data_IF_636321642618
#
_entry.id   IF_636321642618
#
_cell.length_a   1.000
_cell.length_b   1.000
_cell.length_c   1.000
_cell.angle_alpha   90.00
_cell.angle_beta   90.00
_cell.angle_gamma   90.00
#
_symmetry.space_group_name_H-M   'P 1'
#
loop_
_entity.id
_entity.type
_entity.pdbx_description
1 polymer ?
#
# COMPACT_ATOMS: atom_id res chain seq x y z
N UNK A 1 14.60 7.00 -15.57
CA UNK A 1 13.77 7.77 -15.83
C UNK A 1 13.70 9.07 -14.64
N UNK A 2 14.22 9.71 -15.38
CA UNK A 2 14.65 11.10 -14.22
C UNK A 2 13.35 11.36 -13.18
N UNK A 3 12.55 11.60 -13.26
CA UNK A 3 11.51 11.68 -12.45
C UNK A 3 10.40 10.19 -12.43
N UNK A 4 9.41 10.35 -11.52
CA UNK A 4 8.76 8.44 -11.15
C UNK A 4 7.86 9.14 -10.53
N UNK A 5 6.57 8.39 -11.07
CA UNK A 5 5.27 8.35 -10.30
C UNK A 5 5.28 7.09 -9.47
N UNK A 6 5.01 7.22 -7.99
CA UNK A 6 4.76 5.95 -7.15
C UNK A 6 2.62 6.40 -6.91
N UNK A 7 2.38 5.13 -6.19
CA UNK A 7 1.23 5.13 -5.63
C UNK A 7 0.64 3.85 -5.46
N UNK A 8 0.23 4.24 -3.85
CA UNK A 8 -0.29 2.73 -3.30
C UNK A 8 -1.92 2.84 -3.52
N UNK A 9 -2.52 1.64 -3.40
CA UNK A 9 -3.95 1.22 -3.43
C UNK A 9 -4.15 0.37 -2.16
N UNK A 10 -4.57 0.75 -0.82
CA UNK A 10 -5.02 -0.19 -0.26
C UNK A 10 -6.31 -0.56 0.12
N UNK A 11 -6.99 -1.47 0.03
CA UNK A 11 -8.09 -2.35 0.40
C UNK A 11 -8.51 -2.29 1.97
N UNK A 12 -9.27 -2.17 2.55
CA UNK A 12 -9.68 -2.18 3.91
C UNK A 12 -10.59 -3.43 4.59
N UNK A 13 -10.19 -3.97 5.03
CA UNK A 13 -11.49 -4.57 6.32
C UNK A 13 -12.40 -4.21 7.28
N UNK A 14 -13.74 -4.23 6.69
CA UNK A 14 -14.88 -3.74 7.10
C UNK A 14 -15.73 -4.61 8.65
N UNK A 15 -16.21 -4.74 9.27
CA UNK A 15 -17.34 -4.97 10.43
C UNK A 15 -17.97 -4.09 11.26
N UNK A 16 -19.02 -4.49 11.48
CA UNK A 16 -19.83 -3.82 12.88
C UNK A 16 -20.01 -4.36 13.77
N UNK A 17 -19.47 -4.75 15.18
CA UNK A 17 -20.03 -5.49 16.21
C UNK A 17 -20.54 -4.93 17.94
N UNK A 18 -21.00 -5.50 17.94
CA UNK A 18 -21.96 -4.93 19.37
C UNK A 18 -21.86 -6.37 20.53
N UNK A 19 -21.06 -5.96 21.17
CA UNK A 19 -20.75 -6.67 22.68
C UNK A 19 -19.65 -8.00 22.38
N UNK A 20 -19.06 -7.78 20.89
CA UNK A 20 -18.21 -8.88 20.40
C UNK A 20 -18.65 -9.51 19.37
N UNK A 21 -20.40 -9.34 19.09
CA UNK A 21 -21.13 -10.02 18.01
C UNK A 21 -21.36 -8.97 16.89
N UNK A 22 -21.04 -9.47 15.49
CA UNK A 22 -21.46 -9.10 14.39
C UNK A 22 -23.22 -8.44 14.32
N UNK A 23 -22.99 -7.00 13.91
CA UNK A 23 -24.01 -6.43 14.13
C UNK A 23 -25.06 -5.83 13.01
N UNK A 24 -23.84 -5.74 12.05
CA UNK A 24 -24.27 -5.37 10.50
C UNK A 24 -23.38 -6.38 9.49
N UNK A 25 -23.85 -7.00 8.69
CA UNK A 25 -23.03 -7.09 7.18
C UNK A 25 -22.04 -6.19 6.82
N UNK A 26 -20.87 -6.90 6.72
CA UNK A 26 -20.22 -5.65 5.68
C UNK A 26 -20.67 -4.82 4.81
N UNK A 27 -21.75 -5.17 3.76
CA UNK A 27 -22.77 -4.69 2.99
C UNK A 27 -23.37 -3.67 3.37
N UNK A 28 -23.72 -3.81 4.37
CA UNK A 28 -24.32 -2.75 5.59
C UNK A 28 -23.64 -1.60 5.93
N UNK A 29 -22.67 -2.00 6.51
CA UNK A 29 -21.47 -0.90 7.23
C UNK A 29 -20.75 0.01 5.93
N UNK A 30 -20.93 -0.76 5.07
CA UNK A 30 -19.93 0.13 3.67
C UNK A 30 -21.12 0.95 3.37
N UNK A 31 -22.10 0.64 3.31
CA UNK A 31 -23.29 1.75 3.28
C UNK A 31 -23.51 2.70 3.88
N UNK A 32 -23.15 2.61 5.23
CA UNK A 32 -23.32 3.74 5.86
C UNK A 32 -21.90 4.19 5.96
N UNK A 33 -20.74 3.89 5.51
CA UNK A 33 -19.61 4.47 5.21
C UNK A 33 -19.58 5.41 4.31
N UNK A 34 -20.32 4.78 3.22
CA UNK A 34 -19.78 5.44 1.51
C UNK A 34 -21.15 6.23 1.64
N UNK A 35 -22.48 6.77 2.54
CA UNK A 35 -23.30 7.22 2.04
C UNK A 35 -23.20 8.89 2.39
N UNK A 36 -22.06 9.24 2.92
CA UNK A 36 -21.38 10.56 2.87
C UNK A 36 -20.71 10.73 1.65
N UNK A 37 -20.16 9.66 0.90
CA UNK A 37 -19.32 9.53 0.23
C UNK A 37 -20.04 9.98 -1.09
N UNK A 38 -21.10 9.33 -1.63
CA UNK A 38 -22.38 9.37 -2.40
C UNK A 38 -22.47 10.55 -2.41
N UNK A 39 -22.70 11.43 -1.26
CA UNK A 39 -23.05 12.69 -1.52
C UNK A 39 -22.43 13.79 -1.97
N UNK A 40 -21.20 13.52 -1.68
CA UNK A 40 -19.89 13.92 -2.75
C UNK A 40 -19.78 14.35 -3.91
N UNK A 41 -19.67 12.88 -4.23
CA UNK A 41 -19.62 12.57 -5.75
C UNK A 41 -20.58 11.61 -6.68
N UNK A 42 -22.01 11.65 -5.93
CA UNK A 42 -23.16 10.84 -6.64
C UNK A 42 -22.85 9.52 -7.01
N UNK A 43 -22.02 8.83 -6.47
CA UNK A 43 -21.17 7.33 -6.70
C UNK A 43 -20.35 7.21 -5.50
N UNK A 44 -20.55 5.84 -5.40
CA UNK A 44 -19.37 4.76 -4.56
C UNK A 44 -18.05 4.84 -4.86
N UNK A 45 -17.66 5.56 -6.25
CA UNK A 45 -16.35 5.81 -6.51
C UNK A 45 -16.44 6.88 -7.16
N UNK A 46 -15.24 7.96 -6.24
CA UNK A 46 -14.60 9.43 -6.52
C UNK A 46 -13.24 9.60 -6.40
N UNK A 47 -13.19 10.83 -6.96
CA UNK A 47 -11.79 11.14 -6.60
C UNK A 47 -11.93 12.64 -5.80
N UNK A 48 -10.91 12.62 -4.68
CA UNK A 48 -11.15 13.37 -4.02
C UNK A 48 -10.50 14.86 -4.22
N UNK A 49 -10.47 15.86 -3.34
CA UNK A 49 -9.83 17.33 -3.55
C UNK A 49 -8.54 16.83 -3.48
N UNK A 50 -7.99 16.25 -2.63
CA UNK A 50 -6.73 16.18 -2.27
C UNK A 50 -5.72 15.08 -4.14
N UNK A 51 -7.12 14.55 -5.45
CA UNK A 51 -6.43 14.07 -5.79
C UNK A 51 -6.72 12.76 -6.11
N UNK A 52 -6.81 11.96 -4.45
CA UNK A 52 -6.98 10.47 -4.47
C UNK A 52 -8.00 10.15 -4.74
N UNK A 53 -8.20 8.67 -5.33
CA UNK A 53 -9.47 7.68 -5.76
C UNK A 53 -10.00 7.07 -4.12
N UNK A 54 -11.36 7.38 -3.99
CA UNK A 54 -11.71 6.60 -2.74
C UNK A 54 -13.31 5.28 -3.33
N UNK A 55 -13.32 4.68 -3.19
CA UNK A 55 -14.21 3.68 -3.89
C UNK A 55 -14.18 2.38 -3.08
N UNK A 56 -15.69 1.39 -3.43
CA UNK A 56 -15.66 0.15 -3.03
C UNK A 56 -15.65 -0.75 -3.70
N UNK A 57 -15.02 -1.81 -3.45
CA UNK A 57 -14.20 -2.73 -4.08
C UNK A 57 -14.82 -3.80 -4.03
N UNK A 58 -14.94 -4.87 -4.80
CA UNK A 58 -15.23 -6.16 -4.84
C UNK A 58 -15.45 -6.67 -3.40
N UNK A 59 -16.76 -8.05 -2.56
CA UNK A 59 -16.78 -7.97 -1.31
C UNK A 59 -16.86 -6.57 -0.13
N UNK A 60 -17.37 -5.41 -1.01
CA UNK A 60 -17.45 -4.36 -0.16
C UNK A 60 -16.28 -3.63 0.65
N UNK A 61 -15.02 -3.81 0.19
CA UNK A 61 -14.17 -3.37 0.76
C UNK A 61 -13.86 -2.05 0.27
N UNK A 62 -13.87 -0.60 1.61
CA UNK A 62 -13.27 0.28 1.48
C UNK A 62 -11.82 0.39 0.43
N UNK A 63 -11.61 0.86 -0.67
CA UNK A 63 -10.44 1.54 -0.75
C UNK A 63 -10.07 2.53 -0.89
N UNK A 64 -9.05 3.03 -0.89
CA UNK A 64 -8.15 4.17 -1.07
C UNK A 64 -7.17 4.28 -2.00
N UNK A 65 -6.73 4.51 -2.91
CA UNK A 65 -5.82 4.73 -4.12
C UNK A 65 -4.98 6.57 -3.45
N UNK A 66 -3.56 6.47 -3.26
CA UNK A 66 -3.05 7.54 -3.50
C UNK A 66 -3.01 8.61 -4.73
N UNK A 67 -3.25 9.96 -4.48
CA UNK A 67 -2.72 10.56 -6.16
C UNK A 67 -1.33 10.20 -6.35
N UNK A 68 -1.08 10.50 -7.43
CA UNK A 68 0.26 10.76 -8.21
C UNK A 68 0.80 11.46 -7.42
N UNK A 69 1.75 10.47 -7.14
CA UNK A 69 3.12 11.18 -6.24
C UNK A 69 3.95 11.18 -6.92
N UNK A 70 5.28 11.77 -7.15
CA UNK A 70 6.57 12.27 -7.70
C UNK A 70 7.14 11.97 -6.57
N UNK A 71 6.91 12.38 -5.35
CA UNK A 71 8.21 12.03 -4.06
C UNK A 71 7.59 10.47 -3.41
N UNK A 72 8.80 9.86 -3.05
CA UNK A 72 8.56 8.57 -2.16
C UNK A 72 7.57 9.30 -0.41
N UNK A 73 8.47 10.43 -0.27
CA UNK A 73 7.57 10.97 1.12
C UNK A 73 6.27 11.15 0.88
N UNK A 74 5.80 12.14 -0.11
CA UNK A 74 4.70 12.14 -0.65
C UNK A 74 3.60 10.85 -0.18
N UNK A 75 3.82 9.99 -1.30
CA UNK A 75 2.93 8.70 -1.34
C UNK A 75 2.86 8.13 0.10
N UNK A 76 3.88 8.57 1.01
CA UNK A 76 3.97 7.69 2.33
C UNK A 76 2.61 9.04 2.90
N UNK A 77 2.78 10.02 3.13
CA UNK A 77 1.94 11.08 3.78
C UNK A 77 0.88 11.05 2.92
N UNK A 78 0.29 11.19 1.62
CA UNK A 78 -1.24 10.34 1.28
C UNK A 78 -1.78 9.09 1.61
N UNK A 79 -0.41 7.99 1.68
CA UNK A 79 -1.33 6.87 2.43
C UNK A 79 -2.04 7.19 3.69
N UNK A 80 -0.83 7.83 4.47
CA UNK A 80 -1.22 8.18 6.29
C UNK A 80 -2.97 8.97 6.18
N UNK A 81 -2.69 9.72 4.73
CA UNK A 81 -4.24 11.16 4.71
C UNK A 81 -5.71 10.12 4.67
N UNK A 82 -5.18 8.58 3.70
CA UNK A 82 -6.00 7.76 3.33
C UNK A 82 -7.01 7.40 4.67
N UNK A 83 -5.43 7.10 5.56
CA UNK A 83 -6.52 6.60 7.00
C UNK A 83 -7.26 7.10 7.51
N UNK A 84 -6.55 8.88 7.63
CA UNK A 84 -7.49 9.48 8.18
C UNK A 84 -8.99 10.16 7.74
N UNK A 85 -9.07 9.97 6.29
CA UNK A 85 -10.27 10.39 5.81
C UNK A 85 -11.29 9.13 5.76
N UNK A 86 -10.78 7.76 5.83
CA UNK A 86 -11.68 6.63 6.48
C UNK A 86 -11.85 6.57 7.80
N UNK A 87 -11.05 7.46 8.78
CA UNK A 87 -11.42 7.37 10.03
C UNK A 87 -12.79 8.13 10.26
N UNK A 88 -12.83 9.27 9.82
CA UNK A 88 -13.25 10.38 9.61
C UNK A 88 -14.90 9.90 9.16
N UNK A 89 -14.63 8.73 8.32
CA UNK A 89 -15.69 8.03 7.85
C UNK A 89 -16.71 7.30 8.53
N UNK A 90 -16.15 6.28 9.41
CA UNK A 90 -16.15 5.83 10.44
C UNK A 90 -17.06 6.69 11.15
N UNK A 91 -16.56 7.42 11.81
CA UNK A 91 -17.08 8.11 12.88
C UNK A 91 -18.64 8.86 12.69
N UNK A 92 -18.53 9.25 11.58
CA UNK A 92 -19.68 9.76 10.30
C UNK A 92 -20.43 8.66 10.42
N UNK A 93 -19.90 7.65 10.33
CA UNK A 93 -20.98 6.68 10.06
C UNK A 93 -21.57 6.47 11.55
N UNK A 94 -20.69 6.22 12.39
CA UNK A 94 -21.11 5.68 13.71
C UNK A 94 -22.44 6.70 14.40
N UNK A 95 -22.02 7.81 14.23
CA UNK A 95 -23.29 9.03 14.45
C UNK A 95 -24.35 8.39 13.57
N UNK A 96 -24.78 8.49 13.00
CA UNK A 96 -26.17 7.86 11.95
C UNK A 96 -25.98 6.86 12.43
N UNK A 97 -25.43 5.79 12.79
CA UNK A 97 -26.24 4.55 13.66
C UNK A 97 -26.78 4.93 15.10
N UNK A 98 -26.42 6.01 15.02
CA UNK A 98 -26.76 6.05 16.80
C UNK A 98 -28.12 7.42 16.24
N UNK A 99 -28.26 8.02 15.52
CA UNK A 99 -29.63 8.52 14.85
C UNK A 99 -30.71 7.70 14.62
N UNK A 100 -30.23 6.22 13.61
CA UNK A 100 -31.01 5.22 13.70
C UNK A 100 -31.45 4.86 14.85
N UNK A 101 -30.80 4.37 15.95
CA UNK A 101 -31.09 4.24 16.90
C UNK A 101 -30.50 2.51 17.16
N UNK A 102 -29.57 2.61 15.77
CA UNK A 102 -28.74 1.11 16.06
C UNK A 102 -27.29 1.50 16.68
N UNK A 103 -27.29 0.28 17.77
CA UNK A 103 -25.99 0.59 18.88
C UNK A 103 -25.09 -0.62 17.89
N UNK A 104 -23.46 -0.42 17.64
CA UNK A 104 -22.44 -1.13 17.24
C UNK A 104 -21.37 -0.56 16.89
N UNK A 105 -20.46 -0.45 16.64
CA UNK A 105 -18.73 -0.11 16.97
C UNK A 105 -18.39 -0.30 15.47
N UNK A 106 -18.16 0.79 14.56
CA UNK A 106 -17.61 0.24 12.84
C UNK A 106 -16.09 -0.24 13.07
N UNK A 107 -15.42 -1.07 13.07
CA UNK A 107 -14.18 -1.24 13.10
C UNK A 107 -13.83 -1.09 11.12
N UNK A 108 -12.62 -0.52 10.93
CA UNK A 108 -11.63 -0.70 9.54
C UNK A 108 -10.34 -0.79 9.63
N UNK A 109 -10.11 -2.40 9.23
CA UNK A 109 -8.81 -2.62 9.39
C UNK A 109 -7.82 -1.95 8.25
N UNK A 110 -6.64 -1.70 8.30
CA UNK A 110 -5.50 -1.80 6.93
C UNK A 110 -4.85 -3.42 7.18
N UNK A 111 -5.38 -4.25 6.91
CA UNK A 111 -4.92 -5.18 6.96
C UNK A 111 -5.31 -6.38 5.48
N UNK A 112 -5.36 -7.25 5.31
CA UNK A 112 -4.85 -8.17 3.75
C UNK A 112 -5.49 -9.65 4.27
N UNK A 113 -6.06 -10.04 5.47
CA UNK A 113 -6.74 -11.27 5.22
C UNK A 113 -8.29 -10.79 6.15
N UNK A 114 -9.37 -11.24 6.16
CA UNK A 114 -10.38 -11.81 7.07
C UNK A 114 -10.42 -12.86 8.12
N UNK A 115 -11.03 -13.14 8.66
CA UNK A 115 -10.97 -14.55 9.59
C UNK A 115 -11.82 -15.55 8.88
N UNK A 116 -12.42 -15.32 7.62
CA UNK A 116 -12.76 -16.27 6.80
C UNK A 116 -11.98 -16.80 5.88
N UNK A 117 -10.72 -16.46 5.64
CA UNK A 117 -9.32 -16.86 4.88
C UNK A 117 -9.67 -15.66 3.81
N UNK A 118 -10.26 -14.74 3.39
CA UNK A 118 -10.53 -14.39 2.02
C UNK A 118 -9.58 -13.19 2.17
N UNK A 119 -8.45 -12.92 1.06
CA UNK A 119 -7.66 -12.04 0.62
C UNK A 119 -8.19 -10.95 -0.12
N UNK A 120 -7.25 -9.69 0.45
CA UNK A 120 -7.73 -8.32 0.12
C UNK A 120 -6.51 -7.27 -0.19
N UNK A 121 -6.75 -6.68 -1.15
CA UNK A 121 -4.85 -6.05 -1.72
C UNK A 121 -4.39 -4.89 -0.70
N UNK A 122 -3.15 -4.86 -1.10
CA UNK A 122 -2.43 -3.54 -1.41
C UNK A 122 -1.41 -3.59 -2.53
N UNK A 123 -1.45 -2.27 -3.55
CA UNK A 123 -1.07 -2.54 -4.68
C UNK A 123 -0.12 -1.74 -4.90
N UNK A 124 0.66 -1.99 -5.31
CA UNK A 124 1.95 -0.55 -5.53
C UNK A 124 1.99 -0.75 -7.05
N UNK A 125 2.21 0.72 -7.39
CA UNK A 125 1.89 1.75 -8.59
C UNK A 125 3.68 1.89 -9.12
N UNK A 126 3.73 1.98 -9.76
CA UNK A 126 5.59 2.82 -10.50
C UNK A 126 5.14 2.82 -11.64
N UNK A 127 5.06 4.22 -12.34
CA UNK A 127 5.50 4.68 -13.74
C UNK A 127 6.63 4.36 -14.16
N UNK A 128 6.93 3.47 -15.62
CA UNK A 128 7.81 3.60 -16.18
C UNK A 128 8.02 3.59 -17.36
N UNK A 129 8.72 4.15 -18.04
CA UNK A 129 9.15 4.19 -19.43
C UNK A 129 8.47 2.85 -20.33
N UNK A 130 7.54 3.69 -21.49
CA UNK A 130 7.16 2.62 -22.33
C UNK A 130 7.74 1.68 -23.28
N UNK A 131 9.51 2.58 -23.40
CA UNK A 131 10.03 1.24 -23.88
C UNK A 131 11.15 0.23 -23.06
N UNK A 132 10.69 0.53 -21.79
CA UNK A 132 10.84 -1.12 -21.04
C UNK A 132 10.70 -2.02 -21.36
N UNK A 133 11.23 -3.11 -21.23
CA UNK A 133 11.05 -4.70 -21.11
C UNK A 133 10.55 -5.34 -20.00
N UNK A 134 9.48 -5.24 -20.18
CA UNK A 134 8.57 -5.72 -18.60
C UNK A 134 9.31 -7.60 -18.22
N UNK A 135 9.22 -8.16 -19.49
CA UNK A 135 9.51 -9.40 -19.46
C UNK A 135 11.13 -9.28 -18.36
N UNK A 136 12.42 -8.58 -18.79
CA UNK A 136 13.29 -8.51 -18.18
C UNK A 136 13.15 -8.10 -16.51
N UNK A 137 12.50 -7.31 -16.82
CA UNK A 137 11.88 -6.74 -15.15
C UNK A 137 11.40 -7.45 -14.67
N UNK A 138 10.58 -8.36 -14.68
CA UNK A 138 9.55 -9.26 -14.01
C UNK A 138 10.92 -10.79 -13.82
N UNK A 139 11.75 -11.00 -14.65
CA UNK A 139 12.93 -11.79 -14.30
C UNK A 139 13.97 -11.24 -13.11
N UNK A 140 14.08 -9.81 -12.89
CA UNK A 140 14.89 -9.40 -12.01
C UNK A 140 14.35 -9.07 -10.33
N UNK A 141 12.93 -8.25 -10.78
CA UNK A 141 12.08 -7.85 -9.82
C UNK A 141 11.17 -9.31 -8.65
N UNK A 142 10.84 -10.21 -9.27
CA UNK A 142 10.03 -11.36 -8.80
C UNK A 142 11.01 -11.74 -7.63
N UNK A 143 12.47 -12.37 -7.80
CA UNK A 143 13.28 -12.62 -6.78
C UNK A 143 12.93 -11.30 -5.91
N UNK A 144 13.14 -9.79 -6.07
CA UNK A 144 13.24 -8.98 -5.01
C UNK A 144 11.92 -9.18 -4.36
N UNK A 145 10.98 -8.70 -4.95
CA UNK A 145 9.93 -8.62 -4.49
C UNK A 145 8.85 -9.81 -3.47
N UNK A 146 9.64 -11.54 -4.27
CA UNK A 146 9.61 -12.73 -2.93
C UNK A 146 10.08 -12.08 -1.43
N UNK A 147 11.57 -11.72 -1.58
CA UNK A 147 12.62 -11.64 -0.59
C UNK A 147 12.35 -10.35 0.41
N UNK A 148 11.64 -9.28 -0.53
CA UNK A 148 12.13 -8.39 0.89
C UNK A 148 10.77 -8.23 1.81
N UNK A 149 10.15 -9.48 1.63
CA UNK A 149 8.86 -9.17 2.90
C UNK A 149 9.27 -9.49 4.23
N UNK A 150 10.55 -9.88 3.87
CA UNK A 150 11.20 -10.10 5.40
C UNK A 150 11.35 -8.61 6.18
N UNK A 151 11.55 -7.19 5.44
CA UNK A 151 11.37 -5.93 5.94
C UNK A 151 9.92 -5.41 5.34
N UNK A 152 9.04 -6.08 4.70
CA UNK A 152 8.06 -5.39 4.17
C UNK A 152 6.47 -5.52 4.75
N UNK A 153 6.98 -7.27 5.01
CA UNK A 153 5.67 -7.93 5.91
C UNK A 153 5.20 -7.37 6.64
N UNK A 154 3.72 -7.36 6.65
CA UNK A 154 2.76 -7.03 7.72
C UNK A 154 2.23 -8.15 9.10
N UNK A 155 2.49 -9.47 9.02
CA UNK A 155 2.46 -10.16 10.01
C UNK A 155 1.23 -10.69 9.97
N UNK A 156 1.55 -12.06 10.47
CA UNK A 156 -0.13 -12.75 11.24
C UNK A 156 -0.41 -13.60 11.78
N UNK A 157 -1.00 -14.02 12.50
CA UNK A 157 -0.87 -15.06 13.70
C UNK A 157 -2.08 -16.74 11.89
N UNK A 158 -1.20 -17.08 11.61
CA UNK A 158 -1.84 -18.44 10.88
C UNK A 158 -2.59 -19.17 11.45
N UNK A 159 -3.78 -19.51 11.42
CA UNK A 159 -4.32 -20.69 12.08
C UNK A 159 -4.31 -22.23 11.20
N UNK A 160 -3.64 -23.04 11.46
CA UNK A 160 -3.37 -24.26 11.05
C UNK A 160 -3.71 -25.47 11.17
N UNK A 161 -4.10 -26.54 10.51
CA UNK A 161 -4.63 -27.69 10.93
C UNK A 161 -3.67 -28.66 12.13
N UNK A 162 -2.06 -27.66 12.25
CA UNK A 162 -1.15 -28.54 13.09
C UNK A 162 -1.13 -27.25 14.58
N UNK A 163 -2.13 -26.38 14.21
CA UNK A 163 -1.64 -25.26 15.20
C UNK A 163 -1.78 -23.97 14.89
N UNK A 164 -1.44 -22.88 15.52
CA UNK A 164 -1.13 -21.50 15.15
C UNK A 164 0.23 -21.28 14.58
N UNK A 165 0.69 -20.59 13.92
CA UNK A 165 2.26 -20.26 13.46
C UNK A 165 2.34 -18.58 13.10
N UNK A 166 3.13 -17.70 13.31
CA UNK A 166 3.34 -16.70 13.09
C UNK A 166 3.65 -16.92 11.79
N UNK A 167 3.27 -15.57 10.26
CA UNK A 167 3.92 -15.38 8.98
C UNK A 167 4.07 -14.15 9.00
N UNK A 168 5.47 -13.79 8.59
CA UNK A 168 5.78 -12.55 8.25
C UNK A 168 5.09 -11.62 7.12
N UNK A 169 4.57 -12.12 6.27
CA UNK A 169 3.51 -11.43 5.63
C UNK A 169 2.15 -12.07 5.38
N UNK A 170 1.02 -11.06 5.32
CA UNK A 170 -0.20 -11.74 5.53
C UNK A 170 -0.79 -12.17 3.97
N UNK A 171 -0.23 -12.02 3.24
CA UNK A 171 -0.64 -12.22 1.40
C UNK A 171 0.23 -13.26 0.79
N UNK A 172 1.24 -13.71 1.53
CA UNK A 172 2.38 -15.12 1.61
C UNK A 172 1.23 -16.45 0.57
N UNK A 173 0.09 -17.02 1.20
CA UNK A 173 -0.40 -17.85 0.88
C UNK A 173 -1.60 -17.71 0.03
N UNK A 174 -1.78 -16.54 -0.56
CA UNK A 174 -2.66 -15.88 -1.38
C UNK A 174 -1.97 -15.55 -2.59
N UNK A 175 -0.49 -15.58 -2.70
CA UNK A 175 -0.10 -16.06 -4.50
C UNK A 175 -0.26 -16.75 -5.17
N UNK A 176 -0.66 -16.93 -6.42
CA UNK A 176 -0.56 -18.02 -6.66
C UNK A 176 -0.13 -18.34 -8.50
N UNK A 177 0.82 -16.72 -8.86
CA UNK A 177 1.59 -16.48 -10.15
C UNK A 177 2.55 -15.79 -10.18
N UNK A 178 3.37 -15.96 -10.48
CA UNK A 178 4.40 -14.65 -10.88
C UNK A 178 4.14 -13.75 -11.34
N UNK A 179 3.52 -13.60 -12.57
CA UNK A 179 2.93 -12.60 -13.86
C UNK A 179 1.40 -13.13 -14.36
N UNK A 180 0.56 -12.24 -14.22
CA UNK A 180 -0.36 -12.38 -15.09
C UNK A 180 -1.04 -11.37 -15.13
N UNK A 181 -2.12 -11.32 -16.00
CA UNK A 181 -2.95 -10.14 -16.63
C UNK A 181 -3.96 -9.90 -15.41
N UNK A 182 -4.32 -11.42 -14.80
CA UNK A 182 -5.73 -11.69 -14.33
C UNK A 182 -5.37 -11.34 -12.65
N UNK A 183 -6.39 -10.16 -11.97
CA UNK A 183 -6.12 -9.93 -10.55
C UNK A 183 -6.79 -10.52 -9.55
N UNK A 184 -8.18 -10.72 -9.80
CA UNK A 184 -8.98 -11.49 -8.60
C UNK A 184 -8.36 -13.08 -8.30
N UNK A 185 -8.64 -13.89 -9.74
CA UNK A 185 -8.34 -15.79 -9.96
C UNK A 185 -6.85 -16.35 -9.13
N UNK A 186 -6.38 -15.18 -9.96
CA UNK A 186 -4.17 -15.45 -10.33
C UNK A 186 -4.01 -15.18 -9.25
N UNK A 187 -4.04 -13.69 -8.77
CA UNK A 187 -2.87 -12.80 -7.74
C UNK A 187 -1.71 -12.64 -7.68
N UNK A 188 -1.25 -12.35 -9.10
CA UNK A 188 0.19 -12.82 -9.46
C UNK A 188 0.90 -11.82 -8.58
N UNK A 189 1.98 -11.98 -8.65
CA UNK A 189 3.27 -11.17 -7.79
C UNK A 189 3.65 -9.90 -8.61
N UNK A 190 3.43 -9.64 -9.94
CA UNK A 190 3.03 -8.65 -11.13
C UNK A 190 1.95 -8.54 -11.97
N UNK A 191 1.06 -7.83 -11.89
CA UNK A 191 0.12 -7.78 -12.98
C UNK A 191 0.65 -6.71 -14.15
N UNK A 192 -0.06 -7.95 -15.01
CA UNK A 192 0.51 -7.21 -16.53
C UNK A 192 -0.65 -6.80 -17.53
N UNK A 193 -1.60 -6.27 -17.08
CA UNK A 193 -2.59 -5.69 -17.18
C UNK A 193 -1.91 -3.88 -17.88
N UNK A 194 -1.72 -3.83 -19.32
CA UNK A 194 -1.65 -2.42 -19.94
C UNK A 194 -2.84 -1.35 -19.95
N UNK A 195 -2.93 -0.83 -17.88
CA UNK A 195 -3.48 0.22 -17.84
C UNK A 195 -2.72 1.34 -17.49
N UNK A 196 -1.57 2.12 -18.20
CA UNK A 196 -0.39 3.00 -17.92
C UNK A 196 -1.42 3.96 -17.10
N UNK A 197 -3.38 4.85 -17.73
CA UNK A 197 -3.58 5.87 -17.02
C UNK A 197 -3.01 6.85 -16.93
N UNK A 198 -2.20 7.34 -18.14
CA UNK A 198 -1.71 8.17 -18.48
C UNK A 198 -1.53 8.14 -20.26
N UNK A 199 -0.20 8.83 -20.99
CA UNK A 199 -0.13 8.59 -21.93
C UNK A 199 0.48 7.49 -22.50
N UNK A 200 -0.36 6.17 -23.11
CA UNK A 200 0.29 4.60 -23.18
C UNK A 200 1.57 5.33 -24.06
N UNK A 201 1.68 5.64 -24.85
CA UNK A 201 2.66 5.68 -26.48
C UNK A 201 3.88 6.45 -25.32
N UNK A 202 3.93 6.62 -24.17
CA UNK A 202 5.05 7.24 -23.32
C UNK A 202 5.49 6.02 -22.55
N UNK A 203 4.36 6.05 -21.40
CA UNK A 203 4.66 5.66 -20.48
C UNK A 203 3.45 4.05 -20.15
N UNK A 204 3.86 3.06 -19.37
CA UNK A 204 3.95 2.18 -18.21
C UNK A 204 3.62 1.95 -17.12
N UNK A 205 2.70 1.45 -16.65
CA UNK A 205 2.28 0.93 -14.76
C UNK A 205 2.76 -0.47 -14.75
N UNK A 206 4.16 -0.07 -14.37
CA UNK A 206 4.64 -1.72 -13.49
C UNK A 206 3.60 -1.84 -12.45
N UNK A 207 2.35 -2.17 -12.20
CA UNK A 207 1.41 -3.17 -11.20
C UNK A 207 2.26 -3.97 -10.09
N UNK A 208 2.27 -3.69 -9.24
CA UNK A 208 2.82 -4.89 -7.75
C UNK A 208 1.61 -5.45 -6.65
N UNK A 209 1.40 -6.39 -7.08
CA UNK A 209 0.35 -6.92 -6.29
C UNK A 209 0.16 -7.69 -5.03
N UNK A 210 1.83 -8.02 -4.42
CA UNK A 210 2.06 -9.22 -3.70
C UNK A 210 2.59 -8.23 -2.75
N UNK A 211 2.21 -7.16 -2.42
CA UNK A 211 2.84 -6.23 -1.05
C UNK A 211 1.87 -6.10 0.37
N UNK A 212 1.88 -6.46 1.23
CA UNK A 212 1.53 -6.33 2.62
C UNK A 212 0.76 -4.72 2.74
N UNK A 213 -0.32 -4.36 3.25
CA UNK A 213 -0.64 -3.07 3.77
C UNK A 213 0.09 -2.81 4.67
N UNK A 214 0.98 -1.74 5.35
CA UNK A 214 1.50 -1.76 6.53
C UNK A 214 0.72 -0.21 7.11
N UNK A 215 1.48 -0.48 7.95
CA UNK A 215 0.80 0.86 9.53
C UNK A 215 1.79 1.37 9.88
N UNK A 216 3.09 1.12 9.75
CA UNK A 216 4.56 1.99 9.52
C UNK A 216 5.06 2.58 8.69
N UNK A 217 5.38 3.83 8.92
CA UNK A 217 5.67 4.90 7.63
C UNK A 217 7.12 4.29 7.19
N UNK A 218 7.60 4.09 8.04
CA UNK A 218 8.95 3.01 7.69
C UNK A 218 9.17 2.54 7.09
N UNK A 219 8.24 1.17 7.00
CA UNK A 219 7.94 0.29 6.34
C UNK A 219 7.46 0.83 4.93
N UNK A 220 6.49 1.49 5.05
CA UNK A 220 5.99 1.94 3.69
C UNK A 220 6.85 2.92 2.48
N UNK A 221 7.83 3.46 3.50
CA UNK A 221 8.75 4.02 2.87
C UNK A 221 9.68 3.29 2.19
N UNK A 222 10.30 2.65 3.33
CA UNK A 222 11.75 1.67 2.27
C UNK A 222 10.72 0.62 1.61
N UNK A 223 9.78 0.27 1.75
CA UNK A 223 8.99 -0.45 0.48
C UNK A 223 8.78 -0.04 -0.62
N UNK A 224 8.77 0.88 -0.80
CA UNK A 224 8.68 2.23 -2.18
C UNK A 224 9.88 2.57 -2.69
N UNK A 225 10.99 2.82 -1.85
CA UNK A 225 12.11 3.43 -2.14
C UNK A 225 13.06 2.27 -2.44
N UNK A 226 13.03 1.15 -2.23
CA UNK A 226 13.76 0.23 -2.47
C UNK A 226 13.68 -0.39 -3.79
N UNK A 227 11.95 -0.53 -4.11
CA UNK A 227 11.64 -0.65 -5.28
C UNK A 227 12.14 0.34 -6.12
N UNK A 228 11.85 1.62 -5.79
CA UNK A 228 12.88 2.88 -6.52
C UNK A 228 13.91 2.69 -7.02
N UNK A 229 14.81 2.25 -6.31
CA UNK A 229 15.98 1.91 -6.55
C UNK A 229 16.47 1.01 -7.61
N UNK A 230 15.94 -0.17 -7.45
CA UNK A 230 15.60 -1.20 -8.09
C UNK A 230 15.04 -0.85 -9.83
N UNK A 231 14.09 0.16 -9.60
CA UNK A 231 13.59 0.48 -10.83
C UNK A 231 14.91 1.35 -11.97
N UNK A 232 15.25 2.16 -11.04
CA UNK A 232 16.56 2.85 -11.20
C UNK A 232 17.84 2.31 -11.91
N UNK A 233 18.57 0.95 -10.70
CA UNK A 233 19.32 0.21 -11.53
C UNK A 233 18.89 -0.16 -12.97
N UNK A 234 17.56 -1.43 -13.00
CA UNK A 234 17.22 -1.90 -14.08
C UNK A 234 17.11 -0.69 -15.50
N UNK A 235 16.73 0.77 -15.34
CA UNK A 235 16.61 1.25 -16.43
C UNK A 235 18.20 2.02 -17.05
N UNK A 236 19.01 1.55 -15.86
CA UNK A 236 20.68 2.23 -16.64
C UNK A 236 21.07 1.04 -17.19
N UNK A 237 21.61 1.29 -18.66
CA UNK A 237 22.69 0.04 -19.56
C UNK A 237 23.30 -0.56 -18.65
N UNK A 238 24.10 0.20 -17.92
CA UNK A 238 25.53 0.07 -17.51
C UNK A 238 25.66 -0.91 -16.77
N UNK A 239 24.63 -1.24 -15.61
CA UNK A 239 24.32 -1.70 -14.68
C UNK A 239 23.67 -3.24 -15.21
N UNK A 240 24.77 -4.23 -14.37
CA UNK A 240 24.10 -5.65 -14.33
C UNK A 240 23.92 -6.62 -13.18
N UNK A 241 22.97 -6.88 -13.23
CA UNK A 241 22.57 -7.35 -12.06
C UNK A 241 22.39 -8.92 -12.10
N UNK A 242 22.56 -9.49 -10.95
CA UNK A 242 23.45 -10.97 -11.03
C UNK A 242 22.00 -11.61 -11.46
N UNK A 243 22.00 -12.96 -11.47
CA UNK A 243 20.82 -13.79 -11.87
C UNK A 243 20.66 -14.54 -10.67
N UNK A 244 19.35 -13.91 -9.71
CA UNK A 244 18.44 -14.43 -8.83
C UNK A 244 16.87 -14.99 -9.16
N UNK A 245 16.53 -15.82 -10.39
CA UNK A 245 15.51 -16.38 -10.45
C UNK A 245 15.50 -17.51 -9.84
N UNK A 246 14.28 -17.51 -9.04
CA UNK A 246 13.64 -18.24 -8.64
C UNK A 246 13.44 -19.33 -9.01
N UNK A 247 13.45 -20.95 -8.53
CA UNK A 247 12.93 -22.24 -9.57
C UNK A 247 11.55 -22.32 -9.47
N UNK A 248 10.71 -21.75 -7.90
CA UNK A 248 9.61 -21.80 -7.82
C UNK A 248 9.12 -20.35 -6.54
N UNK A 249 8.81 -19.31 -7.47
CA UNK A 249 8.59 -18.08 -6.59
C UNK A 249 7.30 -18.11 -5.68
N UNK A 250 6.26 -18.92 -6.48
CA UNK A 250 5.12 -19.06 -5.16
C UNK A 250 5.43 -19.84 -3.84
N UNK A 251 5.99 -20.51 -4.17
CA UNK A 251 6.43 -21.72 -3.36
C UNK A 251 8.06 -20.86 -1.95
N UNK A 252 8.36 -20.41 -2.63
CA UNK A 252 9.86 -19.77 -2.28
C UNK A 252 9.27 -18.45 -0.84
N UNK A 253 7.66 -17.47 -1.72
CA UNK A 253 7.02 -16.41 -0.80
C UNK A 253 7.17 -16.91 0.45
N UNK A 254 6.04 -18.02 0.34
CA UNK A 254 5.15 -18.87 1.34
C UNK A 254 6.61 -19.76 2.72
N UNK A 255 7.55 -20.70 2.32
CA UNK A 255 8.41 -20.68 2.75
C UNK A 255 9.36 -19.77 3.75
N UNK A 256 10.08 -18.60 2.73
CA UNK A 256 10.15 -17.34 3.32
C UNK A 256 8.96 -16.56 5.01
N UNK A 257 8.11 -16.48 4.14
CA UNK A 257 7.15 -16.02 5.04
C UNK A 257 6.70 -16.78 6.40
N UNK A 258 7.19 -17.91 6.42
CA UNK A 258 7.04 -18.96 7.28
C UNK A 258 7.98 -18.68 8.68
N UNK A 259 9.34 -18.04 8.36
CA UNK A 259 10.50 -18.31 9.30
C UNK A 259 11.16 -16.99 9.44
N UNK A 260 10.73 -16.56 11.13
CA UNK A 260 10.76 -15.33 11.50
C UNK A 260 12.39 -15.14 12.14
N UNK A 261 12.90 -15.68 11.57
CA UNK A 261 14.61 -16.34 11.56
C UNK A 261 15.06 -15.10 10.53
N UNK A 262 14.51 -15.48 9.16
CA UNK A 262 15.12 -15.10 8.25
C UNK A 262 15.71 -15.80 7.34
N UNK A 263 15.98 -16.92 7.92
CA UNK A 263 16.98 -17.69 7.54
C UNK A 263 16.74 -19.02 6.60
N UNK A 264 15.35 -19.16 6.10
CA UNK A 264 15.07 -20.42 5.55
C UNK A 264 15.55 -20.08 4.16
N UNK A 265 16.12 -20.95 3.75
CA UNK A 265 16.77 -21.12 1.94
C UNK A 265 15.77 -21.48 1.47
N UNK A 266 15.82 -21.21 -0.17
CA UNK A 266 14.76 -20.86 -1.67
C UNK A 266 15.73 -21.42 -2.77
N UNK A 267 15.49 -22.27 -3.08
CA UNK A 267 15.91 -22.26 -4.64
C UNK A 267 16.03 -21.59 -5.62
N UNK A 268 16.87 -21.67 -6.37
CA UNK A 268 17.14 -20.56 -7.40
C UNK A 268 16.87 -21.59 -8.67
N UNK A 269 16.89 -20.97 -10.02
CA UNK A 269 16.64 -21.69 -11.14
C UNK A 269 17.79 -22.58 -11.72
N UNK A 270 19.16 -21.94 -11.28
CA UNK A 270 20.34 -22.83 -11.25
C UNK A 270 20.89 -23.86 -10.29
N UNK A 271 20.24 -24.04 -9.32
CA UNK A 271 20.35 -25.35 -8.13
C UNK A 271 20.77 -24.59 -7.20
N UNK A 272 21.14 -23.34 -7.34
CA UNK A 272 21.80 -22.44 -5.43
C UNK A 272 20.83 -22.92 -4.60
N UNK A 273 20.90 -22.58 -3.62
CA UNK A 273 20.29 -22.12 -2.53
C UNK A 273 20.90 -21.37 -1.73
N UNK A 274 19.78 -20.23 -1.33
CA UNK A 274 20.08 -19.12 -1.00
C UNK A 274 18.96 -18.42 0.16
N UNK A 275 19.27 -17.85 0.83
CA UNK A 275 18.07 -16.96 1.76
C UNK A 275 17.29 -16.22 1.46
N UNK A 276 16.51 -15.68 1.89
CA UNK A 276 15.89 -14.25 1.51
C UNK A 276 16.94 -13.00 1.58
N UNK A 277 17.45 -12.96 2.92
CA UNK A 277 18.49 -12.07 3.15
C UNK A 277 19.89 -12.23 2.24
N UNK A 278 20.16 -13.45 1.81
CA UNK A 278 21.21 -13.20 0.49
C UNK A 278 20.62 -12.57 -1.10
N UNK A 279 19.56 -12.63 -1.15
CA UNK A 279 18.95 -12.06 -1.99
C UNK A 279 19.22 -10.81 -1.87
N UNK A 280 18.39 -10.34 -0.89
CA UNK A 280 18.42 -8.98 -0.23
C UNK A 280 19.24 -8.28 -0.44
N UNK A 281 20.91 -8.72 -0.02
CA UNK A 281 22.28 -8.30 0.26
C UNK A 281 22.56 -8.38 -0.84
N UNK A 282 22.33 -9.52 -1.87
CA UNK A 282 23.24 -9.41 -3.33
C UNK A 282 22.86 -7.62 -4.31
N UNK A 283 21.05 -7.63 -3.88
CA UNK A 283 20.61 -6.28 -4.49
C UNK A 283 21.18 -5.17 -4.06
N UNK A 284 20.57 -5.24 -2.59
CA UNK A 284 21.36 -4.09 -1.89
C UNK A 284 23.23 -3.62 -2.29
N UNK A 285 23.62 -4.52 -2.24
CA UNK A 285 25.19 -4.41 -2.86
C UNK A 285 25.65 -3.92 -4.27
N UNK A 286 24.61 -4.16 -4.64
CA UNK A 286 24.70 -3.25 -6.38
C UNK A 286 24.15 -2.24 -6.04
N UNK A 287 23.01 -1.96 -5.21
CA UNK A 287 22.33 -0.46 -5.06
C UNK A 287 23.26 0.65 -4.36
N UNK A 288 23.86 -0.21 -3.16
CA UNK A 288 25.30 1.16 -2.56
C UNK A 288 26.67 1.14 -3.93
N UNK A 289 27.03 0.14 -4.83
CA UNK A 289 27.98 0.16 -5.71
C UNK A 289 27.34 1.84 -6.87
N UNK A 290 25.88 1.61 -6.91
CA UNK A 290 25.87 2.43 -8.04
C UNK A 290 25.43 4.09 -7.45
N UNK A 291 25.11 4.07 -5.51
CA UNK A 291 25.25 5.36 -5.36
C UNK A 291 26.19 5.52 -5.49
N UNK A 292 27.48 5.00 -4.99
CA UNK A 292 28.93 5.31 -5.37
C UNK A 292 29.55 6.19 -6.59
N UNK A 293 28.52 5.85 -8.18
CA UNK A 293 28.85 6.24 -9.49
C UNK A 293 27.70 7.14 -9.48
N UNK A 294 26.75 6.52 -10.43
CA UNK A 294 25.89 7.50 -10.60
C UNK A 294 24.76 8.31 -9.69
N UNK A 295 24.78 7.71 -8.82
CA UNK A 295 24.12 8.12 -7.29
C UNK A 295 22.59 8.14 -7.25
N UNK A 296 21.77 8.38 -6.50
CA UNK A 296 20.26 8.54 -6.27
C UNK A 296 20.14 9.82 -6.01
N UNK A 297 18.80 10.19 -6.34
CA UNK A 297 18.01 11.20 -5.82
C UNK A 297 17.95 11.37 -4.05
N UNK A 298 17.81 12.19 -3.81
CA UNK A 298 17.88 12.36 -2.15
C UNK A 298 17.32 11.46 -1.15
N UNK A 299 15.93 11.12 -1.65
CA UNK A 299 14.64 10.60 -1.05
C UNK A 299 15.21 8.82 -1.13
N UNK A 300 15.24 8.65 -2.59
CA UNK A 300 15.87 7.44 -2.84
C UNK A 300 17.22 6.93 -2.06
N UNK A 301 18.37 7.76 -1.96
CA UNK A 301 19.15 7.60 -1.41
C UNK A 301 18.82 7.25 0.40
N UNK A 302 18.16 8.24 0.73
CA UNK A 302 17.46 7.84 2.66
C UNK A 302 16.84 6.40 2.48
N UNK A 303 16.32 6.56 1.33
CA UNK A 303 15.43 5.21 1.20
C UNK A 303 16.80 3.85 1.36
N UNK A 304 17.78 4.40 0.15
CA UNK A 304 19.09 2.55 0.51
C UNK A 304 19.45 3.30 1.66
N UNK A 305 19.49 3.72 2.46
CA UNK A 305 20.52 3.88 3.75
C UNK A 305 19.11 3.22 4.82
N UNK A 306 17.78 3.36 4.91
CA UNK A 306 17.20 2.50 5.58
C UNK A 306 16.67 0.97 4.80
N UNK A 307 17.19 0.96 3.42
CA UNK A 307 16.99 -0.95 2.81
C UNK A 307 18.62 -1.27 3.96
N UNK A 308 19.65 -0.55 3.95
CA UNK A 308 20.65 -0.82 4.34
C UNK A 308 20.62 -1.17 6.12
N UNK A 309 19.89 0.15 6.39
CA UNK A 309 19.93 -0.62 8.07
C UNK A 309 19.06 -1.94 7.83
N UNK A 310 17.73 -1.76 7.47
CA UNK A 310 16.57 -2.98 7.42
C UNK A 310 17.69 -4.85 7.47
N UNK A 311 18.88 -4.36 6.43
CA UNK A 311 19.30 -5.93 5.76
C UNK A 311 20.31 -5.91 7.24
N UNK A 312 20.93 -5.52 7.11
CA UNK A 312 22.20 -5.21 8.20
C UNK A 312 21.72 -5.88 9.39
N UNK A 313 20.71 -5.24 10.03
CA UNK A 313 19.79 -5.70 11.22
C UNK A 313 19.32 -6.68 11.28
N UNK A 314 18.50 -7.75 10.62
CA UNK A 314 18.43 -8.52 9.73
C UNK A 314 19.67 -9.87 9.91
N UNK A 315 20.71 -9.49 9.59
CA UNK A 315 21.59 -10.46 9.74
C UNK A 315 22.11 -10.62 11.02
N UNK A 316 21.81 -10.20 11.59
CA UNK A 316 22.60 -10.13 13.34
C UNK A 316 20.87 -10.63 14.36
N UNK A 317 20.37 -9.91 14.06
CA UNK A 317 19.19 -10.62 13.84
C UNK A 317 17.47 -9.56 14.08
N UNK A 318 16.72 -10.65 13.32
CA UNK A 318 15.48 -9.54 12.62
C UNK A 318 14.57 -8.94 13.76
N UNK A 319 14.45 -9.47 14.88
CA UNK A 319 13.57 -8.72 15.94
C UNK A 319 13.76 -7.35 16.24
N UNK A 320 14.99 -7.09 16.32
CA UNK A 320 15.77 -6.05 16.50
C UNK A 320 15.38 -4.73 15.84
N UNK A 321 14.20 -4.61 14.56
CA UNK A 321 13.28 -3.85 13.97
C UNK A 321 12.19 -3.63 14.31
N UNK A 322 12.33 -3.89 15.93
CA UNK A 322 10.66 -3.46 16.51
C UNK A 322 10.19 -2.11 17.01
N UNK A 323 10.90 -0.80 15.81
CA UNK A 323 10.66 0.27 16.03
C UNK A 323 10.03 0.62 14.52
N UNK A 324 10.51 -0.13 13.50
CA UNK A 324 10.78 0.77 11.92
C UNK A 324 9.48 -0.95 11.52
N UNK A 325 9.84 -2.27 11.67
CA UNK A 325 9.44 -3.01 10.62
C UNK A 325 7.70 -3.80 11.10
N UNK A 326 6.77 -3.65 10.61
CA UNK A 326 5.31 -4.08 11.02
C UNK A 326 5.49 -5.20 11.31
N UNK A 327 5.55 -6.22 10.82
CA UNK A 327 5.66 -7.23 11.31
C UNK A 327 6.43 -7.92 12.91
N UNK A 328 7.62 -6.80 13.01
CA UNK A 328 8.49 -7.12 14.14
C UNK A 328 7.66 -6.59 15.22
N UNK A 329 7.24 -5.44 14.80
CA UNK A 329 6.44 -4.67 15.96
C UNK A 329 5.20 -5.06 16.39
N UNK A 330 4.49 -6.00 15.69
CA UNK A 330 3.45 -6.68 15.94
C UNK A 330 4.23 -8.35 16.90
N UNK A 331 4.72 -8.79 16.00
CA UNK A 331 5.45 -9.99 16.54
C UNK A 331 5.96 -9.63 17.77
N UNK A 332 6.51 -8.54 18.34
CA UNK A 332 6.84 -8.69 19.66
C UNK A 332 5.71 -8.00 20.67
N UNK A 333 5.25 -7.50 20.28
CA UNK A 333 3.81 -6.81 20.61
C UNK A 333 2.81 -8.09 21.34
N UNK A 334 2.76 -9.48 20.07
CA UNK A 334 1.81 -10.39 20.44
C UNK A 334 2.63 -11.32 21.14
N UNK A 335 3.96 -11.60 20.98
CA UNK A 335 4.68 -12.35 22.02
C UNK A 335 4.58 -12.04 23.70
N UNK A 336 5.26 -10.30 23.94
CA UNK A 336 4.45 -9.40 25.33
C UNK A 336 2.97 -10.09 26.10
N UNK A 337 2.13 -9.88 25.13
CA UNK A 337 1.06 -10.33 25.49
C UNK A 337 0.45 -11.46 25.81
N UNK A 338 1.43 -12.55 24.72
CA UNK A 338 1.04 -13.77 25.21
C UNK A 338 1.40 -14.31 26.83
N UNK A 339 3.14 -14.16 26.46
CA UNK A 339 3.61 -14.03 28.28
C UNK A 339 3.32 -13.57 29.12
N UNK A 340 2.75 -12.41 28.98
CA UNK A 340 2.30 -11.48 30.04
C UNK A 340 0.32 -12.30 30.97
N UNK A 341 -0.07 -12.82 29.84
CA UNK A 341 -0.99 -13.46 30.24
C UNK A 341 -1.45 -15.65 30.27
N UNK A 342 -0.39 -16.04 29.87
CA UNK A 342 -0.18 -17.35 29.71
C UNK A 342 -1.16 -18.08 28.87
N UNK A 343 -0.67 -17.34 27.41
CA UNK A 343 -1.46 -17.61 26.01
C UNK A 343 -0.99 -18.66 25.14
N UNK A 344 -1.53 -19.62 24.75
CA UNK A 344 -1.03 -20.70 23.01
C UNK A 344 -0.98 -19.05 22.08
N UNK A 345 -0.44 -18.68 21.21
CA UNK A 345 -0.35 -18.06 19.92
C UNK A 345 -1.56 -18.55 19.02
N UNK A 346 -2.21 -19.54 19.07
CA UNK A 346 -3.39 -19.43 18.24
C UNK A 346 -4.95 -19.25 19.38
N UNK A 347 -4.42 -18.72 20.67
CA UNK A 347 -5.78 -18.26 21.29
C UNK A 347 -7.06 -16.98 20.52
N UNK A 348 -7.72 -17.12 20.99
CA UNK A 348 -8.93 -16.07 20.58
C UNK A 348 -8.52 -14.38 20.30
N UNK A 349 -8.12 -14.42 22.16
CA UNK A 349 -7.32 -13.27 22.45
C UNK A 349 -6.06 -12.09 21.49
N UNK A 350 -5.20 -13.36 21.59
CA UNK A 350 -4.10 -13.39 20.50
C UNK A 350 -4.65 -12.78 19.23
N UNK A 351 -5.91 -13.75 18.57
CA UNK A 351 -5.76 -13.22 17.22
C UNK A 351 -6.42 -12.05 17.21
N UNK A 352 -7.62 -11.63 18.04
CA UNK A 352 -7.82 -10.21 18.26
C UNK A 352 -7.19 -9.20 18.47
N UNK A 353 -5.86 -9.26 18.70
CA UNK A 353 -4.84 -8.21 18.92
C UNK A 353 -4.23 -8.45 17.62
N UNK A 354 -3.83 -9.38 17.07
CA UNK A 354 -3.38 -9.70 15.66
C UNK A 354 -3.96 -8.60 14.78
N UNK A 355 -5.40 -8.72 14.67
CA UNK A 355 -6.60 -7.98 13.87
C UNK A 355 -6.78 -5.93 14.23
N UNK A 356 -6.81 -6.14 15.84
CA UNK A 356 -6.55 -4.71 16.33
C UNK A 356 -5.73 -4.35 16.09
N UNK A 357 -4.07 -4.35 16.31
CA UNK A 357 -2.69 -3.30 15.28
C UNK A 357 -3.14 -2.88 14.30
N UNK A 358 -3.97 -3.42 13.13
CA UNK A 358 -4.58 -2.70 12.25
C UNK A 358 -5.15 -1.79 12.06
N UNK A 359 -6.15 -1.79 13.22
CA UNK A 359 -7.47 -0.36 13.30
C UNK A 359 -6.79 0.75 12.90
N UNK A 360 -7.46 1.67 11.95
CA UNK A 360 -7.47 3.00 11.82
C UNK A 360 -7.22 3.62 12.85
N UNK A 361 -8.60 3.45 13.64
CA UNK A 361 -8.86 4.38 14.50
C UNK A 361 -7.58 4.20 15.60
N UNK A 362 -7.29 5.48 15.89
CA UNK A 362 -6.30 6.30 16.52
C UNK A 362 -6.24 5.90 18.28
N UNK A 363 -7.59 6.09 18.24
CA UNK A 363 -7.91 5.96 19.69
C UNK A 363 -7.85 4.45 20.12
N UNK A 364 -8.05 3.59 19.49
CA UNK A 364 -8.49 2.11 19.85
C UNK A 364 -7.07 1.55 19.32
N UNK A 365 -6.63 1.43 18.33
CA UNK A 365 -5.16 0.89 17.18
C UNK A 365 -4.19 0.65 18.60
N UNK A 366 -3.66 -0.69 18.98
CA UNK A 366 -2.46 -0.47 19.48
C UNK A 366 -0.67 -0.35 18.88
N UNK A 367 -1.00 -0.24 17.55
CA UNK A 367 0.15 0.38 16.59
C UNK A 367 -0.27 2.00 16.77
N UNK A 368 -0.88 2.64 17.01
CA UNK A 368 -0.79 3.84 17.28
C UNK A 368 -0.81 4.76 18.79
N UNK A 369 -0.99 3.73 19.56
CA UNK A 369 -0.79 4.00 21.10
C UNK A 369 0.95 3.30 21.31
N UNK A 370 1.17 3.29 20.60
CA UNK A 370 2.63 2.88 20.57
C UNK A 370 3.43 3.89 19.58
N UNK A 371 2.87 4.13 18.83
CA UNK A 371 3.33 5.82 17.91
C UNK A 371 3.36 6.93 18.90
N UNK A 372 2.01 6.86 19.62
CA UNK A 372 2.12 8.10 20.45
C UNK A 372 3.31 8.15 22.04
N UNK A 373 3.34 6.86 22.03
CA UNK A 373 4.50 6.55 23.07
C UNK A 373 6.01 6.79 22.20
N UNK A 374 5.69 7.31 21.30
CA UNK A 374 7.41 6.91 20.94
C UNK A 374 7.97 5.65 20.60
N UNK A 375 7.35 4.61 20.34
CA UNK A 375 7.38 3.28 20.34
C UNK A 375 7.96 2.83 18.67
N UNK A 376 7.29 3.53 17.91
CA UNK A 376 7.23 3.41 16.72
C UNK A 376 7.92 4.93 15.95
N UNK A 377 8.88 3.86 14.90
CA UNK A 377 9.55 5.57 14.14
C UNK A 377 8.92 5.77 13.62
N UNK A 378 8.98 7.19 13.14
CA UNK A 378 8.10 7.72 11.90
C UNK A 378 8.67 8.11 11.00
N UNK A 379 7.79 8.76 9.97
CA UNK A 379 8.73 9.06 8.78
C UNK A 379 8.01 10.51 8.11
N UNK A 380 7.01 10.68 8.93
CA UNK A 380 5.92 11.90 7.92
C UNK A 380 5.25 12.62 9.44
N UNK A 381 5.20 14.06 9.36
CA UNK A 381 4.77 14.62 10.31
C UNK A 381 3.40 14.76 10.70
N UNK A 382 2.67 14.68 11.57
CA UNK A 382 1.21 15.21 11.21
C UNK A 382 0.55 16.15 10.71
N UNK A 383 1.19 17.58 10.34
CA UNK A 383 1.18 18.23 9.89
C UNK A 383 0.97 18.56 8.64
N UNK A 384 1.82 17.86 7.88
CA UNK A 384 1.71 17.18 6.64
C UNK A 384 0.94 16.76 6.12
N UNK A 385 0.39 15.03 7.02
CA UNK A 385 -0.62 14.14 6.96
C UNK A 385 -1.95 15.18 6.45
N UNK A 386 -2.00 16.08 8.00
CA UNK A 386 -3.55 16.67 8.11
C UNK A 386 -3.84 17.58 6.52
N UNK A 387 -2.38 18.44 6.31
CA UNK A 387 -2.56 18.49 5.20
C UNK A 387 -2.66 18.03 3.63
N UNK A 388 -2.51 16.58 3.64
CA UNK A 388 -2.70 16.01 2.71
C UNK A 388 -3.86 15.46 2.38
N UNK A 389 -4.71 15.48 3.76
CA UNK A 389 -6.49 15.36 3.70
C UNK A 389 -7.42 16.20 2.68
N UNK A 390 -6.17 17.32 2.10
CA UNK A 390 -7.33 18.03 1.09
C UNK A 390 -6.81 18.96 -0.08
N UNK A 391 -4.79 18.39 0.24
CA UNK A 391 -4.25 19.65 -0.56
C UNK A 391 -3.74 18.45 -1.36
N UNK A 392 -3.72 18.04 -2.89
CA UNK A 392 -2.85 17.17 -3.38
C UNK A 392 -1.62 17.41 -3.83
N UNK A 393 -0.39 16.54 -4.33
CA UNK A 393 0.92 16.84 -4.45
C UNK A 393 1.08 17.98 -5.70
N UNK A 394 1.89 19.33 -5.47
CA UNK A 394 1.49 20.11 -6.55
C UNK A 394 2.72 19.63 -7.35
N UNK A 395 3.37 19.07 -7.55
CA UNK A 395 4.51 18.55 -8.78
C UNK A 395 3.74 17.63 -9.97
N UNK A 396 2.28 17.51 -10.09
CA UNK A 396 1.80 16.49 -10.69
C UNK A 396 0.19 16.82 -11.08
N UNK A 397 -0.21 16.28 -12.11
CA UNK A 397 -1.42 16.18 -12.62
C UNK A 397 -2.49 16.27 -11.43
N UNK A 398 -2.88 15.40 -10.30
CA UNK A 398 -3.30 15.50 -9.32
C UNK A 398 -3.72 16.46 -8.55
N UNK A 399 -2.94 18.21 -8.71
CA UNK A 399 -3.21 19.31 -8.80
C UNK A 399 -4.11 19.48 -9.43
N UNK A 400 -4.36 19.43 -10.52
CA UNK A 400 -5.26 19.56 -11.86
C UNK A 400 -6.36 19.09 -11.53
N UNK A 401 -6.70 18.11 -11.05
CA UNK A 401 -7.75 17.36 -10.55
C UNK A 401 -8.40 17.45 -9.14
N UNK A 402 -7.66 17.81 -8.55
CA UNK A 402 -8.07 17.83 -7.20
C UNK A 402 -8.42 19.60 -7.24
N UNK A 403 -7.92 20.51 -7.44
CA UNK A 403 -8.63 21.98 -8.22
C UNK A 403 -9.68 21.67 -8.76
N UNK A 404 -9.60 21.20 -9.83
CA UNK A 404 -11.13 20.61 -10.62
C UNK A 404 -12.07 20.67 -9.82
N UNK A 405 -11.91 19.10 -9.09
CA UNK A 405 -13.24 18.79 -8.18
C UNK A 405 -13.11 19.27 -7.09
N UNK A 406 -12.21 20.59 -6.39
CA UNK A 406 -12.98 21.36 -5.11
C UNK A 406 -13.77 22.61 -5.69
N UNK A 407 -13.30 23.07 -6.97
CA UNK A 407 -14.08 23.93 -7.27
C UNK A 407 -15.52 23.67 -8.28
N UNK A 408 -15.84 22.58 -8.52
CA UNK A 408 -17.03 22.18 -8.73
C UNK A 408 -17.57 21.56 -7.85
N UNK A 409 -17.28 21.08 -6.69
CA UNK A 409 -17.76 21.13 -5.49
C UNK A 409 -18.40 22.39 -5.09
N UNK A 410 -17.58 23.42 -4.74
CA UNK A 410 -17.62 24.82 -4.18
C UNK A 410 -18.78 25.80 -5.04
N UNK A 411 -18.79 25.04 -6.30
CA UNK A 411 -19.98 25.62 -7.17
C UNK A 411 -21.04 25.10 -7.27
N UNK A 412 -21.11 23.70 -6.89
CA UNK A 412 -22.53 22.77 -6.89
C UNK A 412 -22.82 22.60 -8.67
N UNK A 413 -22.00 22.31 -9.34
CA UNK A 413 -21.55 21.57 -10.53
C UNK A 413 -21.75 20.61 -10.69
N UNK A 414 -22.01 19.97 -11.56
CA UNK A 414 -21.81 18.12 -12.24
C UNK A 414 -20.75 17.53 -12.67
N UNK A 415 -20.37 16.83 -11.85
CA UNK A 415 -18.97 16.67 -13.08
C UNK A 415 -18.35 15.57 -12.84
N UNK A 416 -17.93 14.57 -13.98
CA UNK A 416 -17.15 12.95 -14.00
C UNK A 416 -15.79 13.32 -14.23
N UNK A 417 -14.92 12.46 -13.17
CA UNK A 417 -13.60 12.56 -13.13
C UNK A 417 -13.03 11.27 -13.28
N UNK A 418 -12.00 10.57 -14.05
CA UNK A 418 -10.91 9.32 -13.80
C UNK A 418 -9.86 10.01 -13.35
N UNK A 419 -8.99 9.34 -13.99
CA UNK A 419 -7.44 9.41 -13.43
C UNK A 419 -7.15 10.79 -14.39
N UNK A 420 -7.64 10.54 -16.27
CA UNK A 420 -6.69 10.99 -17.03
C UNK A 420 -8.01 12.25 -17.50
N UNK A 421 -9.24 12.24 -17.27
CA UNK A 421 -10.42 13.07 -17.72
C UNK A 421 -10.99 13.97 -16.33
N UNK A 422 -11.13 15.09 -16.90
CA UNK A 422 -11.79 16.15 -16.17
C UNK A 422 -12.94 16.85 -16.95
N UNK A 423 -14.23 16.74 -16.65
CA UNK A 423 -15.34 16.62 -17.34
C UNK A 423 -16.27 17.36 -16.45
N UNK A 424 -16.98 18.77 -17.00
CA UNK A 424 -18.23 19.46 -17.07
C UNK A 424 -19.30 19.08 -17.52
N UNK A 425 -20.12 18.14 -17.01
CA UNK A 425 -21.88 17.60 -17.52
C UNK A 425 -22.77 18.75 -17.46
N UNK A 426 -22.34 19.57 -18.24
CA UNK A 426 -23.03 20.49 -18.64
C UNK A 426 -23.46 20.33 -20.28
N UNK A 427 -24.59 21.41 -20.86
CA UNK A 427 -24.87 21.34 -22.40
C UNK A 427 -23.75 21.20 -23.05
N UNK A 428 -22.56 21.72 -22.86
CA UNK A 428 -21.22 21.79 -23.80
C UNK A 428 -20.88 20.29 -23.56
N UNK A 429 -20.73 19.32 -22.66
CA UNK A 429 -20.00 18.87 -22.13
C UNK A 429 -18.18 18.58 -22.31
N UNK A 430 -18.03 19.74 -21.66
CA UNK A 430 -16.17 20.21 -21.95
C UNK A 430 -15.85 18.89 -21.11
N UNK A 431 -14.52 18.60 -21.92
CA UNK A 431 -13.96 17.59 -21.75
C UNK A 431 -12.53 17.84 -21.67
N UNK A 432 -11.47 17.50 -20.55
CA UNK A 432 -9.85 18.03 -21.10
C UNK A 432 -9.41 16.70 -20.48
N UNK A 433 -8.18 16.09 -21.01
CA UNK A 433 -8.09 14.97 -21.35
C UNK A 433 -6.28 15.15 -20.52
N UNK A 434 -6.13 15.00 -19.86
CA UNK A 434 -4.72 15.65 -18.81
C UNK A 434 -3.60 14.13 -18.99
N UNK A 435 -2.99 13.56 -19.90
CA UNK A 435 -2.46 12.27 -19.85
C UNK A 435 -0.85 12.32 -19.28
N UNK A 436 -0.59 13.45 -19.19
CA UNK A 436 0.82 13.44 -19.01
C UNK A 436 0.90 13.62 -17.02
N UNK A 437 1.40 12.79 -16.24
CA UNK A 437 1.06 12.40 -15.14
C UNK A 437 2.19 13.57 -14.05
N UNK A 438 3.08 13.67 -14.96
CA UNK A 438 4.06 14.94 -14.79
C UNK A 438 3.53 16.65 -14.91
N UNK A 439 2.34 16.49 -15.25
CA UNK A 439 2.15 18.09 -15.78
C UNK A 439 1.19 18.28 -14.77
N UNK A 440 1.82 19.54 -13.62
CA UNK A 440 1.08 20.01 -12.58
C UNK A 440 0.13 21.54 -13.26
N UNK A 441 0.39 22.18 -14.06
CA UNK A 441 -0.56 23.64 -14.82
C UNK A 441 -0.90 22.88 -15.93
N UNK A 442 -1.84 22.83 -16.62
CA UNK A 442 -2.71 22.86 -18.29
C UNK A 442 -3.83 24.12 -18.52
N UNK A 443 -3.40 25.20 -18.98
CA UNK A 443 -4.22 26.29 -19.65
C UNK A 443 -5.85 25.43 -19.71
N UNK A 444 -6.44 24.44 -20.57
CA UNK A 444 -7.24 24.32 -20.92
C UNK A 444 -8.27 23.68 -19.36
N UNK A 445 -7.33 23.21 -18.78
CA UNK A 445 -7.70 23.00 -16.93
C UNK A 445 -8.57 24.01 -16.26
N UNK A 446 -7.58 25.41 -16.41
CA UNK A 446 -7.01 26.97 -16.00
C UNK A 446 -8.88 27.30 -16.65
N UNK A 447 -9.39 27.22 -18.01
CA UNK A 447 -10.26 27.67 -18.94
C UNK A 447 -11.52 26.77 -18.65
N UNK A 448 -11.28 25.12 -18.24
CA UNK A 448 -12.50 24.41 -17.95
C UNK A 448 -13.22 25.47 -16.43
N UNK A 449 -12.09 25.39 -15.30
CA UNK A 449 -12.44 25.91 -14.38
C UNK A 449 -13.17 27.28 -13.98
N UNK A 450 -12.50 28.27 -15.06
CA UNK A 450 -13.42 29.24 -15.41
C UNK A 450 -14.34 29.17 -15.67
N UNK A 451 -14.88 28.20 -16.22
CA UNK A 451 -16.45 27.92 -17.12
C UNK A 451 -17.40 27.61 -15.80
N UNK A 452 -16.81 27.03 -14.48
CA UNK A 452 -17.71 26.48 -13.59
C UNK A 452 -18.39 27.66 -12.92
#
# INVERSE_FOLDING_TARGET
MERRIYGLENEYGITCTLRGQRRLSPDEVARYLFRRVVSWGRSSNVFLQNGARLYLDVGSHPEYATPECDSIYECVVHDKAGERILEQLVESAEERLAEESIRGTIYLFKNNTDSAGNSYGCHENYCTSRDADLSKYAEVLIPFFVSRQIYTGSGKVLQTARGAKFSIAQRAEHIWEGVSSATTRSRPIINTRDEPHADAEKYRRLHVIVGDSNMSEYTNFVKIGAAACMLRMLEDPNVVLRDMTLENPIRAIREISHDVTCRQTVRLANGREVSALDIQREYLDRALRYADGPGFPPLEQKALDMWEHCVTTIEDDPLKLDREVDWVIKHNLIERFRERHDLPLGHARVQLLDLQYHDVSRSRSPFYKMQDRGLVERICTDEDINTAIDVPPQTTRARLRGEFVKRAKEKNRDYTVDWVHLKLNDQAQRTVLCKDPFKSHDERVDRLIETL
#
